data_IF_419337300413
#
_entry.id   IF_419337300413
#
_cell.length_a   1.000
_cell.length_b   1.000
_cell.length_c   1.000
_cell.angle_alpha   90.00
_cell.angle_beta   90.00
_cell.angle_gamma   90.00
#
_symmetry.space_group_name_H-M   'P 1'
#
loop_
_entity.id
_entity.type
_entity.pdbx_description
1 polymer ?
#
# COMPACT_ATOMS: atom_id res chain seq x y z
N UNK A 1 7.14 8.60 49.00
CA UNK A 1 7.62 7.96 48.21
C UNK A 1 9.19 7.35 48.04
N UNK A 2 9.46 6.26 47.88
CA UNK A 2 10.96 5.97 48.06
C UNK A 2 11.53 6.18 46.46
N UNK A 3 12.81 7.16 46.83
CA UNK A 3 13.83 7.76 45.71
C UNK A 3 13.65 6.75 44.75
N UNK A 4 13.74 6.76 43.66
CA UNK A 4 13.76 6.12 41.96
C UNK A 4 14.86 5.66 41.70
N UNK A 5 16.09 6.43 42.10
CA UNK A 5 17.51 5.78 41.78
C UNK A 5 17.85 5.22 43.51
N UNK A 6 18.38 4.13 43.41
CA UNK A 6 18.85 3.22 44.82
C UNK A 6 20.34 3.31 44.62
N UNK A 7 21.18 3.48 43.31
CA UNK A 7 22.86 2.87 43.43
C UNK A 7 22.80 1.32 43.11
N UNK A 8 22.01 0.60 43.38
CA UNK A 8 22.03 -0.78 43.64
C UNK A 8 22.57 -1.50 42.39
N UNK A 9 22.32 -0.96 41.23
CA UNK A 9 22.71 -1.21 39.67
C UNK A 9 23.73 -0.59 39.49
N UNK A 10 24.70 -0.08 40.25
CA UNK A 10 25.42 0.26 39.13
C UNK A 10 26.96 -0.39 39.08
N UNK A 11 26.93 -1.86 39.63
CA UNK A 11 28.04 -3.19 39.98
C UNK A 11 27.25 -3.80 38.71
N UNK A 12 25.83 -3.36 37.56
CA UNK A 12 26.21 -4.00 36.68
C UNK A 12 24.85 -5.49 36.52
N UNK A 13 24.31 -5.14 38.35
CA UNK A 13 23.31 -6.61 38.70
C UNK A 13 21.69 -5.47 38.39
N UNK A 14 20.82 -6.51 38.80
CA UNK A 14 19.59 -6.42 38.58
C UNK A 14 18.97 -7.38 39.76
N UNK A 15 17.62 -6.43 40.02
CA UNK A 15 16.67 -8.14 40.96
C UNK A 15 15.58 -8.14 40.01
N UNK A 16 15.38 -9.61 39.81
CA UNK A 16 14.10 -9.92 39.51
C UNK A 16 12.71 -9.79 40.58
N UNK A 17 11.79 -9.52 40.12
CA UNK A 17 10.65 -10.22 40.43
C UNK A 17 10.71 -11.24 41.40
N UNK A 18 11.14 -10.99 42.96
CA UNK A 18 11.18 -12.61 43.50
C UNK A 18 12.48 -12.65 44.50
N UNK A 19 13.36 -11.48 44.06
CA UNK A 19 14.22 -10.53 44.78
C UNK A 19 15.41 -11.76 44.08
N UNK A 20 16.10 -12.70 43.69
CA UNK A 20 17.30 -12.90 43.16
C UNK A 20 18.03 -11.69 42.44
N UNK A 21 19.19 -11.86 42.50
CA UNK A 21 19.88 -10.84 41.53
C UNK A 21 20.46 -11.71 40.29
N UNK A 22 20.57 -10.85 39.48
CA UNK A 22 21.30 -11.19 38.02
C UNK A 22 21.77 -10.09 37.34
N UNK A 23 23.04 -10.67 36.33
CA UNK A 23 23.67 -9.55 35.16
C UNK A 23 22.62 -8.74 34.70
N UNK A 24 22.70 -7.71 34.18
CA UNK A 24 21.83 -6.87 33.26
C UNK A 24 21.94 -7.19 32.19
N UNK A 25 22.99 -8.04 31.83
CA UNK A 25 23.19 -8.74 29.92
C UNK A 25 22.33 -10.39 30.56
N UNK A 26 22.02 -10.41 30.65
CA UNK A 26 21.57 -11.89 31.01
C UNK A 26 20.42 -11.57 29.57
N UNK A 27 20.01 -12.86 28.76
CA UNK A 27 18.96 -12.88 28.48
C UNK A 27 17.57 -12.61 29.27
N UNK A 28 17.40 -13.31 29.85
CA UNK A 28 16.28 -12.75 30.88
C UNK A 28 16.27 -11.37 30.91
N UNK A 29 17.37 -10.57 31.33
CA UNK A 29 16.90 -9.04 31.21
C UNK A 29 16.69 -8.86 30.22
N UNK A 30 17.44 -8.87 28.79
CA UNK A 30 17.21 -8.77 27.36
C UNK A 30 15.46 -9.07 27.11
N UNK A 31 15.54 -9.97 27.49
CA UNK A 31 13.84 -10.47 26.76
C UNK A 31 12.67 -9.34 27.47
N UNK A 32 12.76 -9.32 29.06
CA UNK A 32 11.46 -8.44 29.48
C UNK A 32 11.81 -6.77 29.19
N UNK A 33 13.26 -6.37 29.23
CA UNK A 33 13.93 -5.05 28.68
C UNK A 33 13.08 -4.48 26.64
N UNK A 34 13.41 -5.63 25.83
CA UNK A 34 12.61 -6.03 24.77
C UNK A 34 11.26 -5.95 24.91
N UNK A 35 10.53 -6.45 25.98
CA UNK A 35 9.28 -5.82 26.06
C UNK A 35 8.51 -4.67 26.54
N UNK A 36 9.46 -4.15 27.16
CA UNK A 36 9.35 -2.53 27.66
C UNK A 36 9.44 -1.89 26.33
N UNK A 37 10.51 -1.94 25.43
CA UNK A 37 10.80 -1.21 24.80
C UNK A 37 9.76 -1.25 23.57
N UNK A 38 8.93 -2.28 23.01
CA UNK A 38 7.84 -2.57 22.47
C UNK A 38 6.04 -1.71 22.90
N UNK A 39 6.56 -1.75 24.36
CA UNK A 39 5.20 -1.47 25.04
C UNK A 39 5.49 0.06 24.93
N UNK A 40 6.62 0.55 25.29
CA UNK A 40 6.88 2.10 24.63
C UNK A 40 6.48 2.60 23.25
N UNK A 41 6.77 1.58 22.40
CA UNK A 41 6.83 1.81 20.82
C UNK A 41 5.47 1.91 20.72
N UNK A 42 4.61 1.27 21.36
CA UNK A 42 2.91 1.02 21.42
C UNK A 42 2.40 2.15 21.71
N UNK A 43 3.08 2.66 23.04
CA UNK A 43 2.92 4.34 23.55
C UNK A 43 2.97 5.45 22.70
N UNK A 44 4.19 5.34 22.03
CA UNK A 44 4.10 6.58 20.72
C UNK A 44 3.46 6.30 19.50
N UNK A 45 3.01 5.26 19.30
CA UNK A 45 1.94 4.90 17.99
C UNK A 45 0.63 5.01 18.70
N UNK A 46 0.08 5.07 19.71
CA UNK A 46 -0.80 5.58 20.25
C UNK A 46 -1.45 6.58 20.42
N UNK A 47 -0.78 7.63 20.61
CA UNK A 47 -0.83 9.24 20.66
C UNK A 47 -1.01 9.51 19.62
N UNK A 48 -0.79 9.35 17.79
CA UNK A 48 -0.93 9.53 17.09
C UNK A 48 -2.42 8.73 16.06
N UNK A 49 -2.36 7.90 16.45
CA UNK A 49 -3.82 7.20 16.65
C UNK A 49 -4.91 8.22 16.41
N UNK A 50 -5.43 8.08 15.34
CA UNK A 50 -7.25 9.67 15.56
C UNK A 50 -8.34 8.91 15.99
N UNK A 51 -8.22 7.39 15.70
CA UNK A 51 -9.96 6.55 16.81
C UNK A 51 -9.47 6.42 17.57
N UNK A 52 -10.35 6.65 18.36
CA UNK A 52 -10.61 6.23 19.57
C UNK A 52 -10.54 5.04 20.17
N UNK A 53 -11.32 4.42 19.41
CA UNK A 53 -11.31 2.58 19.50
C UNK A 53 -10.01 1.75 19.47
N UNK A 54 -9.31 2.05 18.63
CA UNK A 54 -8.32 1.75 17.88
C UNK A 54 -7.22 1.96 19.57
N UNK A 55 -6.80 3.19 19.85
CA UNK A 55 -6.28 3.46 20.99
C UNK A 55 -6.77 2.99 22.18
N UNK A 56 -7.92 2.71 22.41
CA UNK A 56 -8.18 2.00 24.01
C UNK A 56 -8.01 0.56 23.54
N UNK A 57 -7.90 -0.29 22.42
CA UNK A 57 -7.37 -0.85 22.00
C UNK A 57 -5.93 -1.42 22.19
N UNK A 58 -5.21 0.06 21.91
CA UNK A 58 -3.49 -0.18 22.46
C UNK A 58 -2.98 -0.24 23.66
N UNK A 59 -4.16 0.30 24.71
CA UNK A 59 -3.90 0.92 26.13
C UNK A 59 -4.36 -1.06 26.56
N UNK A 60 -5.35 -1.46 25.87
CA UNK A 60 -5.20 -3.06 26.60
C UNK A 60 -4.21 -3.67 26.25
N UNK A 61 -3.54 -3.36 24.86
CA UNK A 61 -2.60 -4.40 24.81
C UNK A 61 -1.14 -3.71 25.71
N UNK A 62 -1.08 -2.50 25.91
CA UNK A 62 -0.05 -2.11 26.84
C UNK A 62 -0.37 -2.46 27.86
N UNK A 63 -0.86 -3.08 28.63
CA UNK A 63 -1.24 -3.48 30.29
C UNK A 63 -1.12 -4.91 29.81
N UNK A 64 -1.51 -5.75 28.93
CA UNK A 64 -0.99 -6.70 28.70
C UNK A 64 0.54 -7.09 28.62
N UNK A 65 1.04 -6.46 27.83
CA UNK A 65 2.80 -6.53 27.65
C UNK A 65 2.89 -6.11 28.86
N UNK A 66 2.90 -5.40 29.93
CA UNK A 66 3.15 -5.11 31.38
C UNK A 66 3.27 -6.66 32.32
N UNK A 67 1.81 -7.84 31.85
CA UNK A 67 1.65 -8.89 32.46
C UNK A 67 2.97 -9.50 31.88
N UNK A 68 3.25 -9.62 30.44
CA UNK A 68 4.38 -10.12 29.72
C UNK A 68 5.30 -10.09 30.32
N UNK A 69 5.66 -8.59 30.58
CA UNK A 69 7.18 -8.46 31.14
C UNK A 69 7.36 -8.69 32.95
N UNK A 70 6.36 -8.81 33.50
CA UNK A 70 6.15 -9.46 34.76
C UNK A 70 6.38 -10.77 34.87
N UNK A 71 5.67 -11.60 34.10
CA UNK A 71 5.99 -12.85 34.01
C UNK A 71 7.80 -13.14 33.72
N UNK A 72 8.25 -12.43 32.95
CA UNK A 72 9.78 -12.42 32.11
C UNK A 72 10.67 -12.26 33.19
N UNK A 73 10.08 -11.32 33.92
CA UNK A 73 10.88 -10.51 35.09
C UNK A 73 10.85 -11.61 36.50
N UNK A 74 10.46 -12.25 36.27
CA UNK A 74 9.80 -13.05 37.52
C UNK A 74 10.61 -14.83 37.52
N UNK A 75 11.34 -14.39 39.00
CA UNK A 75 12.14 -15.64 39.46
C UNK A 75 10.95 -16.41 40.24
N UNK A 76 10.87 -17.91 40.77
CA UNK A 76 9.98 -19.40 41.32
C UNK A 76 9.01 -18.16 42.07
N UNK A 77 10.10 -17.56 43.30
CA UNK A 77 8.65 -17.00 44.55
C UNK A 77 8.33 -16.14 43.62
N UNK A 78 8.82 -15.13 42.31
CA UNK A 78 7.95 -14.22 42.03
C UNK A 78 6.76 -14.52 40.94
N UNK A 79 7.05 -15.98 40.56
CA UNK A 79 5.84 -16.18 39.43
C UNK A 79 4.40 -16.67 40.77
N UNK A 80 5.20 -16.82 42.03
CA UNK A 80 4.30 -17.26 43.10
C UNK A 80 3.14 -15.88 43.26
N UNK A 81 3.66 -15.18 43.31
CA UNK A 81 3.30 -13.76 43.83
C UNK A 81 2.66 -12.81 42.52
N UNK A 82 2.48 -13.32 41.23
CA UNK A 82 1.96 -12.51 40.39
C UNK A 82 0.35 -12.71 40.38
N UNK A 83 -0.52 -11.81 39.94
CA UNK A 83 -1.84 -11.86 39.71
C UNK A 83 -2.54 -12.02 38.61
N UNK A 84 -1.61 -11.89 37.48
CA UNK A 84 -2.17 -12.14 36.19
C UNK A 84 -0.75 -12.31 35.39
N UNK A 85 -1.20 -13.32 34.60
CA UNK A 85 -0.46 -14.20 33.20
C UNK A 85 -1.44 -14.14 32.03
N UNK A 86 -0.47 -14.23 30.86
CA UNK A 86 -0.90 -14.50 29.80
C UNK A 86 -1.77 -15.91 29.55
N UNK A 87 -3.29 -15.84 29.54
CA UNK A 87 -3.84 -16.90 29.26
C UNK A 87 -3.91 -17.09 27.83
N UNK A 88 -4.47 -18.17 27.62
CA UNK A 88 -5.29 -18.82 26.01
C UNK A 88 -6.84 -17.67 25.78
N UNK A 89 -7.37 -17.38 26.16
CA UNK A 89 -8.48 -15.73 26.27
C UNK A 89 -7.43 -14.76 25.77
N UNK A 90 -6.19 -14.50 25.89
CA UNK A 90 -5.78 -13.46 25.94
C UNK A 90 -5.01 -13.23 24.00
N UNK A 91 -5.01 -14.34 23.77
CA UNK A 91 -4.24 -14.86 22.32
C UNK A 91 -5.87 -14.58 21.14
N UNK A 92 -6.91 -15.46 21.64
CA UNK A 92 -7.64 -15.82 21.09
C UNK A 92 -8.85 -14.23 21.09
N UNK A 93 -8.36 -13.72 22.42
CA UNK A 93 -8.90 -12.13 21.89
C UNK A 93 -8.10 -11.44 20.59
N UNK A 94 -6.55 -11.34 20.57
CA UNK A 94 -5.66 -10.92 19.56
C UNK A 94 -6.54 -11.59 18.05
N UNK A 95 -6.47 -12.20 18.37
CA UNK A 95 -6.94 -13.38 16.50
C UNK A 95 -8.31 -12.64 16.51
N UNK A 96 -9.51 -12.61 17.21
CA UNK A 96 -10.55 -11.96 17.25
C UNK A 96 -10.64 -10.62 16.50
N UNK A 97 -10.04 -10.04 16.95
CA UNK A 97 -9.88 -8.46 16.51
C UNK A 97 -9.04 -8.49 15.16
N UNK A 98 -7.82 -9.31 15.19
CA UNK A 98 -7.13 -9.30 13.69
C UNK A 98 -7.82 -9.42 12.68
N UNK A 99 -9.30 -10.86 12.83
CA UNK A 99 -10.10 -11.45 11.52
C UNK A 99 -10.89 -10.16 11.76
N UNK A 100 -12.04 -8.95 12.71
CA UNK A 100 -12.63 -8.39 12.89
C UNK A 100 -11.89 -6.89 11.98
N UNK A 101 -11.14 -6.89 11.93
CA UNK A 101 -10.01 -5.89 11.32
C UNK A 101 -9.74 -6.03 9.96
N UNK A 102 -9.55 -7.21 9.77
CA UNK A 102 -8.74 -7.70 8.11
C UNK A 102 -10.46 -8.12 7.35
N UNK A 103 -11.45 -7.99 8.53
CA UNK A 103 -12.88 -8.45 7.25
C UNK A 103 -13.41 -6.70 6.05
N UNK A 104 -12.43 -5.59 7.02
CA UNK A 104 -12.64 -4.41 6.58
C UNK A 104 -12.14 -4.13 5.42
N UNK A 105 -10.51 -4.99 5.23
CA UNK A 105 -9.34 -4.51 4.00
C UNK A 105 -9.42 -5.43 3.09
N UNK A 106 -9.13 -4.61 2.07
CA UNK A 106 -9.13 -5.33 0.69
C UNK A 106 -7.67 -6.07 0.81
N UNK A 107 -8.12 -7.26 -0.13
CA UNK A 107 -7.10 -8.44 -0.28
C UNK A 107 -5.47 -8.17 -0.63
N UNK A 108 -5.12 -8.54 0.21
CA UNK A 108 -3.52 -7.95 -0.41
C UNK A 108 -2.82 -8.88 -1.01
N UNK A 109 -2.21 -8.29 -2.09
CA UNK A 109 -1.63 -8.93 -3.41
C UNK A 109 -0.59 -8.64 -3.41
N UNK A 110 0.43 -8.07 -2.74
CA UNK A 110 2.05 -7.28 -2.63
C UNK A 110 2.49 -7.06 -1.20
N UNK A 111 3.40 -6.49 -1.10
CA UNK A 111 4.42 -6.52 -0.41
C UNK A 111 3.93 -4.96 0.28
N UNK A 112 3.98 -4.57 1.66
CA UNK A 112 3.20 -3.07 1.94
C UNK A 112 4.58 -2.14 2.55
N UNK A 113 5.12 -1.22 2.26
CA UNK A 113 6.03 -0.49 2.15
C UNK A 113 5.36 1.00 3.55
N UNK A 114 6.08 0.90 4.68
CA UNK A 114 5.85 1.25 6.16
C UNK A 114 5.55 3.01 6.24
N UNK A 115 5.28 3.49 4.99
CA UNK A 115 5.19 4.96 4.71
C UNK A 115 3.50 5.85 4.36
N UNK A 116 2.74 4.94 4.53
CA UNK A 116 1.88 5.72 4.16
C UNK A 116 0.70 6.20 4.80
N UNK A 117 1.06 6.31 6.30
CA UNK A 117 0.43 7.45 7.27
C UNK A 117 1.37 7.99 8.08
N UNK A 118 1.66 9.00 9.11
CA UNK A 118 1.86 8.72 10.41
C UNK A 118 1.33 7.33 11.25
N UNK A 119 0.81 7.77 11.75
CA UNK A 119 -0.15 6.49 12.51
C UNK A 119 0.15 5.10 12.10
N UNK A 120 0.34 4.94 10.85
CA UNK A 120 0.99 3.76 9.71
C UNK A 120 2.20 3.34 10.18
N UNK A 121 2.99 4.31 10.14
CA UNK A 121 4.47 4.18 9.91
C UNK A 121 4.78 3.84 11.89
N UNK A 122 4.08 4.38 12.81
CA UNK A 122 4.64 4.02 13.96
C UNK A 122 3.67 3.20 14.57
N UNK A 123 2.69 2.58 13.83
CA UNK A 123 2.34 1.38 14.12
C UNK A 123 2.92 0.14 13.54
N UNK A 124 4.22 0.84 12.50
CA UNK A 124 5.05 -0.63 11.49
C UNK A 124 6.21 -0.60 12.69
N UNK A 125 6.79 0.56 13.50
CA UNK A 125 7.97 0.55 14.42
C UNK A 125 7.57 -0.65 15.58
N UNK A 126 6.22 -0.19 16.01
CA UNK A 126 5.74 -0.79 17.36
C UNK A 126 6.10 -2.56 16.45
N UNK A 127 5.13 -2.75 15.60
CA UNK A 127 5.67 -4.26 14.80
C UNK A 127 6.38 -4.82 14.61
N UNK A 128 7.74 -3.72 14.78
CA UNK A 128 9.10 -4.19 14.81
C UNK A 128 9.79 -4.63 15.90
N UNK A 129 9.73 -3.61 16.86
CA UNK A 129 9.97 -4.02 18.26
C UNK A 129 8.99 -5.24 18.67
N UNK A 130 7.63 -5.64 18.51
CA UNK A 130 7.43 -6.58 19.61
C UNK A 130 8.09 -7.75 18.59
N UNK A 131 8.60 -8.07 17.51
CA UNK A 131 9.50 -8.82 16.53
C UNK A 131 10.53 -9.15 17.04
N UNK A 132 11.39 -8.17 17.59
CA UNK A 132 12.50 -7.63 18.05
C UNK A 132 12.53 -8.62 20.05
N UNK A 133 11.62 -8.23 20.26
CA UNK A 133 10.79 -9.15 21.31
C UNK A 133 10.83 -10.46 21.37
N UNK A 134 9.89 -11.01 20.74
CA UNK A 134 9.72 -12.24 20.42
C UNK A 134 11.33 -13.27 19.96
N UNK A 135 12.50 -11.86 19.05
CA UNK A 135 13.28 -13.00 18.81
C UNK A 135 14.45 -13.13 20.13
N UNK A 136 14.03 -12.54 21.54
CA UNK A 136 14.76 -12.44 23.07
C UNK A 136 14.09 -13.08 23.55
N UNK A 137 12.89 -12.94 23.75
CA UNK A 137 11.96 -14.58 24.35
C UNK A 137 12.30 -15.71 23.82
N UNK A 138 12.57 -15.99 22.40
CA UNK A 138 13.00 -16.96 21.60
C UNK A 138 14.35 -17.73 22.33
N UNK A 139 15.35 -16.87 22.02
CA UNK A 139 16.42 -16.61 22.94
C UNK A 139 16.68 -17.22 24.06
N UNK A 140 15.90 -16.97 25.05
CA UNK A 140 15.54 -17.36 26.26
C UNK A 140 15.36 -18.62 26.64
N UNK A 141 14.45 -19.03 25.80
CA UNK A 141 14.12 -20.57 25.46
C UNK A 141 15.21 -21.55 25.41
N UNK A 142 16.22 -21.28 25.48
CA UNK A 142 17.33 -22.15 25.23
C UNK A 142 17.50 -22.38 26.63
N UNK A 143 17.22 -21.44 27.91
CA UNK A 143 17.81 -21.71 28.67
C UNK A 143 16.69 -21.94 29.65
N UNK A 144 15.53 -21.89 29.66
CA UNK A 144 14.38 -21.61 30.52
C UNK A 144 12.95 -22.09 29.92
N UNK A 145 12.09 -23.07 30.25
CA UNK A 145 10.69 -23.15 29.76
C UNK A 145 9.45 -21.71 29.63
N UNK A 146 9.16 -21.41 28.93
CA UNK A 146 8.59 -19.96 28.44
C UNK A 146 7.47 -20.68 27.95
N UNK A 147 6.16 -19.73 28.97
CA UNK A 147 4.38 -20.62 28.98
C UNK A 147 3.88 -20.26 27.32
N UNK A 148 3.64 -21.31 27.04
CA UNK A 148 3.67 -21.56 25.58
C UNK A 148 2.72 -20.07 24.61
N UNK A 149 1.87 -19.82 25.93
CA UNK A 149 1.10 -18.82 25.75
C UNK A 149 1.24 -17.35 25.46
N UNK A 150 1.98 -17.16 26.28
CA UNK A 150 3.22 -15.87 26.57
C UNK A 150 3.80 -15.70 24.75
N UNK A 151 4.12 -16.82 24.44
CA UNK A 151 4.83 -16.47 22.98
C UNK A 151 4.01 -16.59 21.88
N UNK A 152 3.31 -17.31 21.90
CA UNK A 152 1.96 -17.39 20.86
C UNK A 152 1.21 -15.67 20.92
N UNK A 153 1.46 -15.11 22.12
CA UNK A 153 0.46 -13.78 22.31
C UNK A 153 1.35 -12.98 21.80
N UNK A 154 2.96 -12.97 21.83
CA UNK A 154 3.34 -11.68 21.68
C UNK A 154 3.53 -12.33 19.58
N UNK A 155 3.85 -13.20 19.45
CA UNK A 155 3.67 -13.28 17.69
C UNK A 155 2.31 -12.35 17.03
N UNK A 156 0.97 -12.81 17.89
CA UNK A 156 0.08 -12.77 17.18
C UNK A 156 0.05 -11.22 17.47
N UNK A 157 0.55 -10.52 17.94
CA UNK A 157 0.57 -9.00 18.71
C UNK A 157 1.45 -8.19 17.13
N UNK A 158 1.88 -8.92 16.99
CA UNK A 158 2.96 -8.05 15.91
C UNK A 158 2.40 -8.28 14.37
N UNK A 159 1.47 -9.70 14.23
CA UNK A 159 0.00 -9.88 12.88
C UNK A 159 -0.96 -8.66 13.32
N UNK A 160 -1.59 -8.40 14.71
CA UNK A 160 -2.26 -7.04 14.78
C UNK A 160 -2.21 -6.03 14.90
N UNK A 161 -0.75 -5.56 14.97
CA UNK A 161 -0.33 -4.36 14.50
C UNK A 161 0.04 -3.77 13.40
N UNK A 162 0.56 -5.13 12.07
CA UNK A 162 0.17 -4.97 10.78
C UNK A 162 -1.02 -4.73 10.30
N UNK A 163 -1.60 -5.49 11.22
CA UNK A 163 -3.27 -4.92 10.35
C UNK A 163 -4.37 -4.08 10.67
N UNK A 164 -3.84 -3.59 12.11
CA UNK A 164 -3.86 -2.51 12.42
C UNK A 164 -3.34 -1.05 11.86
N UNK A 165 -1.98 -1.28 10.88
CA UNK A 165 -1.45 0.01 9.87
C UNK A 165 -1.95 -0.42 8.88
N UNK A 166 -2.68 -1.67 8.35
CA UNK A 166 -3.65 -1.59 7.33
C UNK A 166 -4.91 -0.46 7.35
N UNK A 167 -5.15 -0.95 8.37
CA UNK A 167 -6.50 -0.37 8.72
C UNK A 167 -6.65 1.40 8.98
N UNK A 168 -5.73 1.74 9.65
CA UNK A 168 -5.84 3.32 9.89
C UNK A 168 -5.57 4.19 8.36
N UNK A 169 -4.64 3.11 7.38
CA UNK A 169 -4.64 3.80 6.03
C UNK A 169 -5.64 4.02 5.29
N UNK A 170 -6.56 2.51 5.20
CA UNK A 170 -8.42 2.86 5.03
C UNK A 170 -8.95 3.26 5.25
N UNK A 171 -9.37 3.77 6.49
CA UNK A 171 -10.51 4.23 7.46
C UNK A 171 -10.15 6.17 7.65
N UNK A 172 -8.84 6.54 7.65
CA UNK A 172 -7.98 7.53 7.32
C UNK A 172 -7.49 8.23 6.39
N UNK A 173 -8.43 8.40 4.83
CA UNK A 173 -7.35 9.11 3.97
C UNK A 173 -6.96 9.94 4.70
N UNK A 174 -5.38 9.99 4.31
CA UNK A 174 -4.78 11.11 4.35
C UNK A 174 -5.23 12.76 4.17
N UNK A 175 -5.33 13.56 5.19
CA UNK A 175 -5.65 14.74 4.61
C UNK A 175 -4.08 15.65 4.35
N UNK A 176 -3.88 15.79 3.06
CA UNK A 176 -2.80 16.67 2.56
C UNK A 176 -1.72 16.21 2.54
N UNK A 177 -0.90 16.10 1.25
CA UNK A 177 -0.04 15.75 0.71
C UNK A 177 1.22 14.62 1.12
N UNK A 178 0.52 13.66 0.96
CA UNK A 178 1.29 12.28 0.32
C UNK A 178 1.61 12.14 -1.16
N UNK A 179 2.59 12.62 -1.25
CA UNK A 179 3.12 12.34 -2.90
C UNK A 179 3.70 10.38 -2.26
N UNK A 180 2.12 9.97 -2.19
CA UNK A 180 2.54 8.74 -2.65
C UNK A 180 3.17 8.72 -4.45
N UNK A 181 4.97 7.87 -4.11
CA UNK A 181 4.94 7.31 -5.01
C UNK A 181 4.22 5.56 -5.31
N UNK A 182 2.41 6.30 -5.48
CA UNK A 182 1.44 5.04 -5.81
C UNK A 182 2.24 5.11 -7.36
N UNK A 183 3.18 4.17 -7.37
CA UNK A 183 2.95 3.53 -8.65
C UNK A 183 2.19 3.29 -9.35
N UNK A 184 1.13 3.72 -9.48
CA UNK A 184 0.01 3.05 -10.56
C UNK A 184 -1.43 4.24 -10.75
N UNK A 185 -1.78 5.14 -9.53
CA UNK A 185 -2.58 5.77 -9.60
C UNK A 185 -2.81 6.89 -10.77
N UNK A 186 -1.63 7.55 -11.13
CA UNK A 186 -1.76 8.69 -12.38
C UNK A 186 -1.17 8.19 -13.09
N UNK A 187 -0.89 6.85 -13.62
CA UNK A 187 -0.73 6.18 -14.82
C UNK A 187 -1.38 5.29 -15.53
N UNK A 188 -0.90 5.14 -16.77
CA UNK A 188 -1.96 4.33 -17.70
C UNK A 188 -1.81 2.64 -17.01
N UNK A 189 -2.24 1.93 -16.66
CA UNK A 189 -2.20 0.33 -16.08
C UNK A 189 -2.86 -0.23 -17.22
N UNK A 190 -2.42 -1.44 -16.72
CA UNK A 190 -3.07 -2.45 -17.76
C UNK A 190 -4.96 -2.67 -17.66
N UNK A 191 -5.58 -2.72 -16.26
CA UNK A 191 -6.72 -2.45 -15.91
C UNK A 191 -7.45 -1.39 -16.60
N UNK A 192 -6.95 -0.60 -16.37
CA UNK A 192 -7.23 1.51 -16.44
C UNK A 192 -7.24 1.28 -18.47
N UNK A 193 -6.05 0.49 -18.71
CA UNK A 193 -6.38 0.90 -20.89
C UNK A 193 -7.80 -0.38 -20.65
N UNK A 194 -7.55 -2.16 -20.29
CA UNK A 194 -8.93 -2.59 -20.52
C UNK A 194 -10.03 -2.02 -20.35
N UNK A 195 -10.31 -1.17 -19.61
CA UNK A 195 -11.62 -0.39 -18.87
C UNK A 195 -12.05 0.53 -20.22
N UNK A 196 -10.80 1.03 -20.37
CA UNK A 196 -11.22 2.53 -21.59
C UNK A 196 -11.11 1.08 -23.46
N UNK A 197 -10.75 0.55 -23.46
CA UNK A 197 -11.07 -0.55 -24.44
C UNK A 197 -12.10 -1.20 -24.65
N UNK A 198 -12.58 -1.38 -23.48
CA UNK A 198 -14.36 -2.33 -23.35
C UNK A 198 -15.16 -1.47 -23.52
N UNK A 199 -15.28 0.29 -23.01
CA UNK A 199 -16.23 0.96 -23.23
C UNK A 199 -16.04 1.24 -24.72
N UNK A 200 -15.01 1.61 -25.23
CA UNK A 200 -14.55 1.81 -26.82
C UNK A 200 -15.08 0.60 -27.84
N UNK A 201 -14.96 -0.78 -27.39
CA UNK A 201 -15.09 -1.92 -28.18
C UNK A 201 -17.30 -1.72 -28.50
N UNK A 202 -17.80 -1.75 -26.87
CA UNK A 202 -19.25 -1.32 -26.62
C UNK A 202 -19.91 -0.12 -27.45
N UNK A 203 -18.99 0.69 -28.11
CA UNK A 203 -19.50 2.10 -28.63
C UNK A 203 -19.28 1.19 -29.96
N UNK A 204 -17.79 1.10 -30.70
CA UNK A 204 -18.06 0.23 -31.73
C UNK A 204 -18.87 -0.46 -32.76
N UNK A 205 -19.26 -1.49 -31.49
CA UNK A 205 -20.33 -2.61 -31.44
C UNK A 205 -21.80 -2.01 -31.65
N UNK A 206 -21.89 -1.02 -30.92
CA UNK A 206 -23.46 0.24 -31.64
C UNK A 206 -23.60 0.62 -32.53
N UNK A 207 -22.59 1.41 -33.18
CA UNK A 207 -22.11 1.65 -34.51
C UNK A 207 -21.53 0.94 -35.60
N UNK A 208 -21.78 -0.52 -35.81
CA UNK A 208 -21.49 -1.95 -36.26
C UNK A 208 -20.32 -1.09 -37.14
N UNK A 209 -19.54 -0.87 -36.51
CA UNK A 209 -17.67 -0.54 -37.27
C UNK A 209 -16.89 -1.60 -36.44
N UNK A 210 -15.91 -2.06 -37.36
CA UNK A 210 -15.16 -2.89 -36.73
C UNK A 210 -13.83 -1.83 -36.59
N UNK A 211 -13.61 -2.27 -35.59
CA UNK A 211 -11.99 -0.89 -35.26
C UNK A 211 -10.66 -1.71 -34.73
N UNK A 212 -9.65 -1.20 -34.56
CA UNK A 212 -8.53 -1.25 -34.01
C UNK A 212 -8.45 -0.39 -33.13
N UNK A 213 -8.21 -0.63 -31.22
CA UNK A 213 -8.06 0.15 -30.30
C UNK A 213 -6.56 0.01 -30.17
N UNK A 214 -5.59 1.50 -29.63
CA UNK A 214 -4.35 1.12 -29.08
C UNK A 214 -4.67 2.30 -27.65
N UNK A 215 -3.91 1.52 -26.87
CA UNK A 215 -3.61 2.70 -25.69
C UNK A 215 -1.86 2.49 -25.22
N UNK A 216 -1.85 3.73 -25.02
CA UNK A 216 -0.14 4.01 -24.74
C UNK A 216 0.15 4.48 -23.34
N UNK A 217 1.53 4.63 -22.88
CA UNK A 217 1.21 5.17 -21.59
C UNK A 217 2.30 6.56 -22.10
N UNK A 218 2.36 7.24 -20.94
CA UNK A 218 2.83 8.56 -20.58
C UNK A 218 4.26 8.64 -21.51
N UNK A 219 4.85 8.23 -21.80
CA UNK A 219 5.93 7.68 -22.63
C UNK A 219 5.51 7.26 -24.12
N UNK A 220 4.45 7.06 -24.28
CA UNK A 220 4.01 6.70 -25.94
C UNK A 220 3.86 5.33 -25.90
N UNK A 221 4.74 4.64 -25.02
CA UNK A 221 4.62 3.19 -25.20
C UNK A 221 3.59 2.07 -24.95
N UNK A 222 3.03 1.15 -26.13
CA UNK A 222 2.21 0.38 -26.28
C UNK A 222 1.69 -0.09 -25.21
N UNK A 223 0.38 -0.09 -24.61
CA UNK A 223 -0.12 -1.12 -23.44
C UNK A 223 -0.90 -2.14 -23.62
N UNK A 224 -1.96 -1.83 -24.65
CA UNK A 224 -2.80 -2.55 -25.15
C UNK A 224 -3.29 -2.31 -26.81
N UNK A 225 -3.31 -3.71 -27.30
CA UNK A 225 -3.81 -3.62 -28.50
C UNK A 225 -5.26 -4.27 -29.03
N UNK A 226 -6.14 -3.80 -29.09
CA UNK A 226 -7.66 -4.75 -28.98
C UNK A 226 -7.56 -4.72 -30.65
N UNK A 227 -7.92 -5.53 -31.39
CA UNK A 227 -8.62 -5.48 -33.03
C UNK A 227 -9.80 -6.31 -33.12
N UNK A 228 -10.60 -5.70 -33.63
CA UNK A 228 -12.21 -6.02 -33.55
C UNK A 228 -12.09 -7.23 -34.53
N UNK A 229 -13.13 -8.33 -34.81
CA UNK A 229 -12.97 -9.53 -36.16
C UNK A 229 -13.58 -8.36 -37.09
N UNK A 230 -12.90 -9.11 -38.71
CA UNK A 230 -13.16 -8.05 -39.48
C UNK A 230 -12.74 -6.26 -39.75
N UNK A 231 -11.93 -5.74 -39.04
CA UNK A 231 -11.32 -5.04 -39.00
C UNK A 231 -10.02 -4.34 -39.90
N UNK A 232 -9.96 -3.75 -40.58
CA UNK A 232 -8.87 -3.36 -41.35
C UNK A 232 -7.55 -4.29 -41.00
N UNK A 233 -6.32 -4.51 -41.40
CA UNK A 233 -5.22 -4.73 -41.36
C UNK A 233 -4.26 -3.31 -41.13
N UNK A 234 -4.53 -2.51 -42.11
CA UNK A 234 -3.56 -1.39 -42.27
C UNK A 234 -4.29 -0.08 -40.83
N UNK A 235 -5.18 -0.36 -40.34
CA UNK A 235 -5.87 0.01 -39.11
C UNK A 235 -4.85 -0.24 -37.52
N UNK A 236 -4.05 -1.28 -37.97
CA UNK A 236 -3.24 -1.57 -36.80
C UNK A 236 -2.21 -0.60 -36.55
N UNK A 237 -1.33 -0.17 -37.24
CA UNK A 237 -0.30 0.58 -37.52
C UNK A 237 -0.68 1.99 -37.21
N UNK A 238 -2.14 2.55 -37.45
CA UNK A 238 -2.78 3.48 -37.48
C UNK A 238 -2.93 4.04 -36.49
N UNK A 239 -3.91 3.13 -35.65
CA UNK A 239 -4.05 2.96 -34.16
C UNK A 239 -2.96 3.36 -33.55
N UNK A 240 -1.84 2.57 -32.96
CA UNK A 240 -0.98 2.32 -32.68
C UNK A 240 -0.34 4.44 -32.97
N UNK A 241 -0.07 4.46 -34.12
CA UNK A 241 0.36 5.76 -34.51
C UNK A 241 -0.58 7.22 -33.84
N UNK A 242 -1.76 6.93 -34.16
CA UNK A 242 -2.56 8.03 -33.47
C UNK A 242 -2.77 7.96 -31.93
N UNK A 243 -2.65 6.97 -31.23
CA UNK A 243 -2.24 7.31 -29.56
C UNK A 243 -0.70 7.63 -29.29
N UNK A 244 0.45 7.09 -30.38
CA UNK A 244 1.32 7.86 -30.24
C UNK A 244 1.72 9.38 -30.14
N UNK A 245 0.99 10.02 -31.60
CA UNK A 245 0.93 10.85 -31.87
C UNK A 245 -0.23 12.15 -30.96
N UNK A 246 -1.01 11.66 -30.06
CA UNK A 246 -1.78 12.15 -29.34
C UNK A 246 -1.31 12.58 -28.11
N UNK A 247 0.13 11.38 -27.43
CA UNK A 247 0.78 11.31 -26.48
C UNK A 247 1.61 12.55 -26.87
N UNK A 248 2.43 11.78 -27.85
CA UNK A 248 3.70 13.14 -28.33
C UNK A 248 3.20 15.05 -27.97
N UNK A 249 2.74 15.08 -28.58
CA UNK A 249 1.82 16.43 -28.84
C UNK A 249 1.11 16.98 -28.25
N UNK A 250 0.56 16.02 -26.99
CA UNK A 250 -0.36 16.74 -25.85
C UNK A 250 -1.98 17.12 -26.78
N UNK A 251 -2.57 16.47 -28.08
CA UNK A 251 -3.13 17.09 -28.66
C UNK A 251 -4.02 16.32 -29.17
N UNK A 252 -5.26 15.97 -29.73
CA UNK A 252 -5.83 15.45 -30.85
C UNK A 252 -5.35 14.75 -32.09
N UNK A 253 -5.27 14.20 -32.10
CA UNK A 253 -4.63 13.87 -34.06
C UNK A 253 -5.59 14.78 -34.84
N UNK A 254 -6.28 15.39 -34.75
CA UNK A 254 -7.45 15.86 -35.13
C UNK A 254 -7.33 17.35 -35.31
N UNK A 255 -7.01 17.89 -33.64
CA UNK A 255 -6.20 19.38 -33.99
C UNK A 255 -5.01 19.40 -34.17
N UNK A 256 -4.13 18.23 -34.17
CA UNK A 256 -2.85 18.60 -34.88
C UNK A 256 -2.96 18.53 -36.32
N UNK A 257 -4.17 17.64 -37.00
CA UNK A 257 -4.39 17.85 -38.63
C UNK A 257 -4.42 19.09 -39.07
N UNK A 258 -5.30 19.80 -38.27
CA UNK A 258 -5.61 21.39 -38.57
C UNK A 258 -4.46 22.28 -38.75
N UNK A 259 -3.55 22.04 -37.78
CA UNK A 259 -2.45 22.99 -37.33
C UNK A 259 -1.13 22.46 -38.52
N UNK A 260 -1.60 21.56 -39.34
CA UNK A 260 -0.75 20.52 -40.22
C UNK A 260 -1.21 21.16 -41.67
N UNK A 261 -2.18 21.80 -42.08
CA UNK A 261 -2.79 22.26 -43.17
C UNK A 261 -1.20 22.72 -43.78
N UNK A 262 -1.38 23.55 -45.32
CA UNK A 262 -0.81 23.85 -46.31
C UNK A 262 -0.78 25.56 -45.57
N UNK A 263 0.40 25.96 -45.18
CA UNK A 263 0.23 27.36 -44.39
C UNK A 263 -0.05 27.61 -43.22
N UNK A 264 -0.22 26.52 -42.82
CA UNK A 264 -0.35 26.33 -40.85
C UNK A 264 1.62 26.51 -40.03
N UNK A 265 1.67 26.95 -38.63
CA UNK A 265 2.67 26.87 -38.41
C UNK A 265 3.70 25.46 -38.19
N UNK A 266 2.53 24.44 -38.25
CA UNK A 266 3.40 22.69 -37.98
C UNK A 266 2.77 22.16 -39.89
N UNK A 267 3.05 22.92 -40.89
CA UNK A 267 2.85 22.02 -41.84
C UNK A 267 4.11 20.94 -42.16
N UNK A 268 3.76 19.95 -42.91
CA UNK A 268 4.68 18.64 -43.25
C UNK A 268 5.20 18.12 -41.30
N UNK A 269 4.53 18.08 -40.51
CA UNK A 269 4.82 17.65 -39.27
C UNK A 269 4.92 16.02 -39.56
N UNK A 270 3.69 15.42 -40.24
CA UNK A 270 3.52 14.12 -40.30
C UNK A 270 4.89 13.31 -40.92
N UNK A 271 5.76 14.05 -41.85
CA UNK A 271 6.47 13.69 -42.45
C UNK A 271 8.12 13.14 -41.26
N UNK A 272 8.04 13.63 -39.87
CA UNK A 272 8.69 13.69 -39.07
C UNK A 272 8.55 12.10 -38.04
N UNK A 273 9.39 12.14 -37.07
CA UNK A 273 9.54 11.15 -36.36
C UNK A 273 9.49 9.28 -37.09
N UNK A 274 9.76 9.49 -38.29
CA UNK A 274 9.82 8.33 -39.18
C UNK A 274 8.51 7.69 -39.62
N UNK A 275 7.40 8.58 -39.74
CA UNK A 275 6.53 8.76 -40.81
C UNK A 275 5.27 8.17 -39.58
N UNK A 276 5.38 8.17 -38.34
CA UNK A 276 4.87 8.09 -37.39
C UNK A 276 3.74 8.91 -36.96
N UNK A 277 3.45 10.23 -37.30
CA UNK A 277 3.25 11.07 -36.86
C UNK A 277 1.37 11.12 -38.10
N UNK A 278 0.11 11.38 -37.34
CA UNK A 278 -1.06 10.92 -37.86
C UNK A 278 -1.91 12.12 -37.58
N UNK A 279 -2.04 12.89 -38.54
CA UNK A 279 -2.73 14.34 -38.82
C UNK A 279 -3.89 14.41 -38.91
N UNK A 280 -5.10 12.89 -38.94
CA UNK A 280 -6.51 13.02 -38.94
C UNK A 280 -7.09 11.94 -37.73
N UNK A 281 -8.20 12.53 -37.19
CA UNK A 281 -8.79 12.28 -35.92
C UNK A 281 -8.84 11.11 -35.58
N UNK A 282 -9.24 10.57 -34.73
CA UNK A 282 -9.13 9.31 -33.77
C UNK A 282 -7.85 8.92 -33.05
N UNK A 283 -7.06 9.87 -32.44
CA UNK A 283 -6.10 9.93 -31.16
C UNK A 283 -6.59 11.10 -30.39
N UNK A 284 -7.12 10.63 -29.12
CA UNK A 284 -7.32 11.31 -28.31
C UNK A 284 -5.52 11.06 -26.89
N UNK A 285 -5.61 12.66 -26.30
CA UNK A 285 -4.82 12.24 -24.98
C UNK A 285 -5.49 11.60 -23.64
N UNK A 286 -5.02 10.93 -23.22
CA UNK A 286 -5.81 10.50 -21.74
C UNK A 286 -5.64 11.39 -20.19
N UNK A 287 -6.57 12.18 -19.79
CA UNK A 287 -5.98 12.69 -18.80
C UNK A 287 -6.78 12.10 -17.71
N UNK A 288 -6.24 11.95 -16.26
CA UNK A 288 -6.32 11.70 -15.46
C UNK A 288 -5.84 12.37 -14.00
N UNK A 289 -7.01 13.31 -13.34
CA UNK A 289 -6.77 14.27 -12.35
C UNK A 289 -5.58 15.48 -12.88
N UNK A 290 -5.94 15.86 -13.96
CA UNK A 290 -5.37 16.66 -14.39
C UNK A 290 -3.80 16.56 -14.86
N UNK A 291 -3.13 14.92 -15.08
CA UNK A 291 -2.54 14.79 -15.39
C UNK A 291 -2.36 13.67 -16.31
N UNK A 292 -1.48 13.93 -17.55
CA UNK A 292 -1.38 13.11 -18.97
C UNK A 292 -1.02 11.89 -18.66
N UNK A 293 -1.44 11.16 -18.25
CA UNK A 293 -1.37 9.70 -18.25
C UNK A 293 -1.17 8.87 -19.57
N UNK A 294 -1.24 8.82 -20.17
CA UNK A 294 -1.67 8.09 -21.75
C UNK A 294 -2.22 8.81 -22.85
N UNK A 295 -2.32 8.01 -23.81
CA UNK A 295 -3.34 8.38 -25.16
C UNK A 295 -4.08 6.93 -25.50
N UNK A 296 -5.54 7.12 -25.87
CA UNK A 296 -6.15 5.99 -27.51
C UNK A 296 -5.67 6.47 -28.48
N UNK A 297 -5.50 5.87 -29.80
CA UNK A 297 -6.02 5.65 -30.59
C UNK A 297 -6.88 4.68 -31.32
N UNK A 298 -8.10 5.10 -31.85
CA UNK A 298 -8.56 4.11 -32.44
C UNK A 298 -8.63 4.26 -34.32
N UNK A 299 -9.08 3.26 -35.15
CA UNK A 299 -8.89 3.35 -36.02
C UNK A 299 -10.02 2.10 -36.45
N UNK A 300 -10.61 2.31 -37.72
CA UNK A 300 -11.42 1.31 -38.62
C UNK A 300 -12.18 1.63 -39.68
N UNK A 301 -12.90 2.49 -39.39
CA UNK A 301 -14.32 3.36 -39.70
C UNK A 301 -13.76 4.85 -40.22
N UNK A 302 -14.68 5.81 -40.14
CA UNK A 302 -14.90 7.08 -40.68
C UNK A 302 -14.02 7.69 -39.88
N UNK A 303 -13.61 8.99 -40.08
CA UNK A 303 -13.01 9.75 -39.12
C UNK A 303 -13.57 10.04 -37.90
N UNK A 304 -14.98 10.82 -38.01
CA UNK A 304 -16.20 10.83 -37.11
C UNK A 304 -15.76 9.76 -36.02
N UNK A 305 -16.40 8.49 -36.80
CA UNK A 305 -16.89 7.57 -36.01
C UNK A 305 -15.58 6.73 -34.80
N UNK A 306 -14.53 6.81 -35.41
CA UNK A 306 -13.07 7.18 -34.68
C UNK A 306 -12.84 7.47 -33.51
N UNK A 307 -13.22 8.91 -33.80
CA UNK A 307 -13.49 10.33 -32.69
C UNK A 307 -14.70 9.64 -31.74
N UNK A 308 -15.63 9.44 -31.98
CA UNK A 308 -16.91 9.29 -31.35
C UNK A 308 -16.38 8.02 -30.30
N UNK A 309 -16.15 6.82 -31.20
CA UNK A 309 -15.69 5.64 -30.11
C UNK A 309 -14.40 6.10 -29.09
N UNK A 310 -13.68 6.84 -29.46
CA UNK A 310 -12.49 7.43 -28.72
C UNK A 310 -13.07 8.21 -27.37
N UNK A 311 -13.50 9.18 -27.70
CA UNK A 311 -14.44 10.38 -27.05
C UNK A 311 -15.36 9.69 -25.83
N UNK A 312 -15.93 8.43 -26.51
CA UNK A 312 -17.01 8.08 -25.50
C UNK A 312 -16.06 7.19 -24.46
N UNK A 313 -14.94 6.60 -24.94
CA UNK A 313 -14.44 5.98 -23.87
C UNK A 313 -13.81 6.38 -22.95
N UNK A 314 -13.46 7.94 -22.80
CA UNK A 314 -13.42 8.84 -22.01
C UNK A 314 -14.20 9.19 -21.13
N UNK A 315 -15.20 9.14 -21.49
CA UNK A 315 -16.44 10.08 -20.65
C UNK A 315 -16.61 9.61 -19.13
N UNK A 316 -16.14 8.35 -18.52
CA UNK A 316 -16.25 7.81 -17.49
C UNK A 316 -14.75 7.42 -16.82
N UNK A 317 -13.93 8.68 -17.16
CA UNK A 317 -12.32 8.51 -16.47
C UNK A 317 -12.75 9.55 -15.75
#
# INVERSE_FOLDING_TARGET
MSKIYTKGGDKGETGLYGGTRILKSSKRVTAYGSVDQANAAIGVASVKIKDHLLRDLLKIIQNKLFVVGGELASDDKGMEKLKQQILEEDVVFLERVIDELSSKLPSLTSFIIPDASEEAAYLHVARTAVRQAEREIVHLCDEQDIRAYLLAFINRLSDLLFIMSRYVVEVTPPEGNIVKHEEGKDLMTLDLANMIVLSSLKKAEELKVPVVISIVDDGGNLILLNRMQNAHIGSIDISINKAYTSMAFKLTTEMLGKLSLPGEALYGIQNTNNGKIVVFGGGLPIWLNGKLIGAIGVSGGSVEQDILIAEEALKNL
#
